data_IF_637822063827
#
_entry.id   IF_637822063827
#
_cell.length_a   1.000
_cell.length_b   1.000
_cell.length_c   1.000
_cell.angle_alpha   90.00
_cell.angle_beta   90.00
_cell.angle_gamma   90.00
#
_symmetry.space_group_name_H-M   'P 1'
#
loop_
_entity.id
_entity.type
_entity.pdbx_description
1 polymer ?
#
# COMPACT_ATOMS: atom_id res chain seq x y z
N UNK A 1 -23.37 -6.14 0.39
CA UNK A 1 -22.60 -5.02 0.46
C UNK A 1 -21.62 -5.70 -0.75
N UNK A 2 -21.53 -4.92 -2.29
CA UNK A 2 -20.53 -5.80 -3.48
C UNK A 2 -19.14 -5.12 -3.14
N UNK A 3 -18.52 -6.75 -2.92
CA UNK A 3 -17.02 -6.66 -2.99
C UNK A 3 -16.14 -6.09 -3.98
N UNK A 4 -15.77 -5.41 -3.91
CA UNK A 4 -14.58 -4.74 -5.54
C UNK A 4 -13.54 -5.55 -4.96
N UNK A 5 -12.95 -5.89 -6.51
CA UNK A 5 -11.92 -6.42 -6.22
C UNK A 5 -11.01 -6.14 -7.69
N UNK A 6 -11.52 -5.51 -8.35
CA UNK A 6 -10.42 -5.07 -9.66
C UNK A 6 -9.62 -3.28 -9.38
N UNK A 7 -8.68 -3.30 -10.27
CA UNK A 7 -7.86 -2.30 -9.51
C UNK A 7 -8.91 -1.02 -10.08
N UNK A 8 -9.26 -0.79 -11.27
CA UNK A 8 -10.39 0.33 -11.57
C UNK A 8 -11.80 0.30 -10.66
N UNK A 9 -11.84 -0.41 -10.07
CA UNK A 9 -12.74 -0.41 -9.14
C UNK A 9 -12.32 0.36 -7.39
N UNK A 10 -11.00 -0.02 -7.16
CA UNK A 10 -10.55 0.41 -6.22
C UNK A 10 -9.37 1.48 -5.94
N UNK A 11 -8.70 1.94 -7.30
CA UNK A 11 -7.72 2.80 -7.46
C UNK A 11 -8.25 3.56 -8.33
N UNK A 12 -7.97 5.00 -8.27
CA UNK A 12 -8.10 5.83 -9.55
C UNK A 12 -7.07 6.65 -9.73
N UNK A 13 -5.59 5.91 -9.69
CA UNK A 13 -4.17 6.54 -9.64
C UNK A 13 -3.94 7.25 -11.23
N UNK A 14 -3.91 8.99 -10.45
CA UNK A 14 -3.57 9.69 -11.57
C UNK A 14 -2.10 10.13 -11.72
N UNK A 15 -1.52 9.44 -10.54
CA UNK A 15 -0.08 9.67 -10.76
C UNK A 15 0.92 9.41 -11.81
N UNK A 16 1.57 10.51 -12.17
CA UNK A 16 2.77 10.39 -13.60
C UNK A 16 3.11 9.44 -14.18
N UNK A 17 3.88 8.48 -12.73
CA UNK A 17 4.85 7.56 -12.94
C UNK A 17 4.28 6.41 -12.29
N UNK A 18 2.73 6.25 -11.81
CA UNK A 18 2.64 5.38 -11.42
C UNK A 18 0.94 4.66 -12.23
N UNK A 19 0.58 6.15 -12.81
CA UNK A 19 -0.69 5.43 -13.83
C UNK A 19 -0.61 4.28 -14.27
N UNK A 20 0.45 4.19 -15.23
CA UNK A 20 0.90 3.04 -15.96
C UNK A 20 0.76 1.55 -15.51
N UNK A 21 1.17 1.48 -14.40
CA UNK A 21 1.38 0.03 -13.55
C UNK A 21 0.00 -0.40 -13.38
N UNK A 22 -1.10 0.54 -12.56
CA UNK A 22 -2.65 0.48 -12.25
C UNK A 22 -3.27 0.56 -13.67
N UNK A 23 -3.52 1.18 -14.86
CA UNK A 23 -4.43 1.10 -15.98
C UNK A 23 -3.76 -0.99 -16.74
N UNK A 24 -2.81 -1.50 -16.36
CA UNK A 24 -2.36 -2.25 -17.13
C UNK A 24 -2.22 -3.54 -16.05
N UNK A 25 -2.64 -3.51 -15.08
CA UNK A 25 -3.17 -4.71 -13.92
C UNK A 25 -4.70 -4.79 -13.63
N UNK A 26 -5.56 -5.76 -13.93
CA UNK A 26 -6.73 -5.90 -13.80
C UNK A 26 -6.97 -6.25 -12.41
N UNK A 27 -6.41 -7.15 -11.95
CA UNK A 27 -6.66 -6.96 -10.11
C UNK A 27 -5.06 -6.32 -9.62
N UNK A 28 -5.54 -5.73 -8.46
CA UNK A 28 -4.50 -5.15 -7.62
C UNK A 28 -2.85 -5.86 -7.16
N UNK A 29 -3.30 -6.68 -7.07
CA UNK A 29 -1.66 -7.89 -6.14
C UNK A 29 -1.23 -8.31 -7.91
N UNK A 30 -1.41 -8.12 -9.15
CA UNK A 30 -0.77 -7.98 -10.17
C UNK A 30 0.06 -7.39 -10.01
N UNK A 31 -0.01 -6.23 -9.46
CA UNK A 31 1.39 -4.87 -9.31
C UNK A 31 2.08 -5.62 -8.68
N UNK A 32 2.06 -6.15 -7.70
CA UNK A 32 3.19 -6.80 -6.54
C UNK A 32 4.69 -7.54 -7.70
N UNK A 33 4.35 -8.45 -8.61
CA UNK A 33 5.53 -9.03 -9.30
C UNK A 33 6.10 -7.83 -9.99
N UNK A 34 5.35 -6.88 -10.44
CA UNK A 34 5.95 -6.61 -11.79
C UNK A 34 6.85 -5.11 -10.82
N UNK A 35 6.86 -4.66 -9.61
CA UNK A 35 7.02 -2.96 -8.86
C UNK A 35 8.61 -3.03 -9.28
N UNK A 36 9.51 -4.31 -9.06
CA UNK A 36 11.08 -4.17 -9.49
C UNK A 36 11.65 -4.07 -10.88
N UNK A 37 10.36 -4.57 -11.64
CA UNK A 37 10.66 -3.79 -13.04
C UNK A 37 10.79 -2.54 -13.83
N UNK A 38 9.35 -2.56 -12.86
CA UNK A 38 8.93 -0.98 -13.10
C UNK A 38 9.73 -0.10 -12.47
N UNK A 39 9.98 0.08 -11.46
CA UNK A 39 11.08 0.85 -11.39
C UNK A 39 12.67 0.72 -12.06
N UNK A 40 13.06 -0.06 -12.47
CA UNK A 40 14.31 0.02 -13.56
C UNK A 40 14.06 0.32 -14.08
N UNK A 41 12.64 0.61 -15.30
CA UNK A 41 12.49 1.47 -16.42
C UNK A 41 12.31 2.79 -15.86
N UNK A 42 11.32 3.39 -14.80
CA UNK A 42 11.68 4.28 -14.50
C UNK A 42 12.92 4.96 -13.74
N UNK A 43 14.10 4.32 -13.83
CA UNK A 43 15.15 4.58 -13.34
C UNK A 43 16.02 5.06 -14.91
N UNK A 44 15.65 3.67 -15.56
CA UNK A 44 16.33 4.24 -16.91
C UNK A 44 15.46 5.14 -17.94
N UNK A 45 14.66 5.89 -17.53
CA UNK A 45 13.74 6.68 -18.48
C UNK A 45 14.00 7.99 -17.64
N UNK A 46 14.48 8.18 -16.43
CA UNK A 46 14.24 9.37 -15.51
C UNK A 46 13.00 10.07 -15.47
N UNK A 47 13.33 10.95 -14.17
CA UNK A 47 11.91 11.77 -14.10
C UNK A 47 12.21 12.92 -13.92
N UNK A 48 11.54 13.82 -14.71
CA UNK A 48 11.66 15.52 -14.50
C UNK A 48 11.48 15.54 -12.82
N UNK A 49 12.33 16.17 -12.51
CA UNK A 49 12.62 17.19 -11.22
C UNK A 49 12.66 15.89 -9.99
N UNK A 50 13.23 14.45 -10.35
CA UNK A 50 13.86 14.12 -9.39
C UNK A 50 15.80 13.78 -9.46
N UNK A 51 16.05 13.34 -8.40
CA UNK A 51 17.60 13.29 -8.15
C UNK A 51 18.24 12.09 -7.51
N UNK A 52 18.51 11.24 -8.47
CA UNK A 52 19.05 10.24 -7.93
C UNK A 52 20.15 10.05 -6.61
N UNK A 53 19.64 9.82 -5.34
CA UNK A 53 19.94 9.70 -3.98
C UNK A 53 21.21 9.26 -3.71
N UNK A 54 21.43 7.75 -4.38
CA UNK A 54 22.01 6.22 -4.33
C UNK A 54 21.81 5.79 -5.24
N UNK A 55 22.99 4.89 -5.61
CA UNK A 55 22.25 3.80 -6.82
C UNK A 55 20.94 3.00 -6.37
N UNK A 56 19.66 3.47 -7.63
CA UNK A 56 18.66 2.73 -7.63
C UNK A 56 17.69 3.08 -6.65
N UNK A 57 18.41 4.56 -6.55
CA UNK A 57 17.19 5.39 -5.51
C UNK A 57 17.13 6.89 -5.93
N UNK A 58 15.86 6.96 -6.42
CA UNK A 58 15.37 8.59 -7.49
C UNK A 58 14.28 9.37 -5.97
N UNK A 59 14.50 10.21 -5.93
CA UNK A 59 13.90 10.99 -5.13
C UNK A 59 13.41 12.46 -5.50
N UNK A 60 11.92 12.67 -5.40
CA UNK A 60 11.61 13.88 -6.00
C UNK A 60 12.29 15.00 -5.28
N UNK A 61 11.44 16.38 -5.31
CA UNK A 61 12.05 17.48 -4.76
C UNK A 61 10.88 17.92 -3.63
N UNK A 62 11.47 18.48 -2.73
CA UNK A 62 11.08 18.40 -1.21
C UNK A 62 10.67 17.33 -0.29
N UNK A 63 10.99 16.27 -0.77
CA UNK A 63 11.33 14.83 0.18
C UNK A 63 12.01 14.82 1.63
N UNK A 64 11.80 15.17 2.73
CA UNK A 64 12.38 15.32 4.00
C UNK A 64 12.63 13.79 4.38
N UNK A 65 13.91 13.26 4.52
CA UNK A 65 14.73 12.17 4.82
C UNK A 65 15.39 12.42 6.59
N UNK A 66 14.72 12.04 7.20
CA UNK A 66 16.03 12.00 8.69
C UNK A 66 17.02 11.50 8.97
N UNK A 67 18.08 11.34 9.67
CA UNK A 67 19.33 10.64 9.42
C UNK A 67 19.17 9.04 10.10
N UNK A 68 18.32 8.99 10.48
CA UNK A 68 18.27 7.78 11.18
C UNK A 68 17.56 6.71 10.21
N UNK A 69 16.40 7.18 9.17
CA UNK A 69 15.81 6.78 8.27
C UNK A 69 16.92 5.80 7.13
N UNK A 70 16.46 4.27 6.90
CA UNK A 70 17.24 3.37 5.69
C UNK A 70 16.17 3.10 4.72
N UNK A 71 17.15 3.62 3.27
CA UNK A 71 16.74 3.21 2.46
C UNK A 71 17.14 2.23 1.71
N UNK A 72 16.60 0.93 1.38
CA UNK A 72 17.23 0.00 0.05
C UNK A 72 16.88 0.35 -1.40
N UNK A 73 17.70 0.18 -1.91
CA UNK A 73 17.55 0.10 -3.77
C UNK A 73 16.76 -1.33 -3.90
N UNK A 74 15.35 -1.18 -5.31
CA UNK A 74 15.64 -0.07 -6.09
C UNK A 74 14.38 0.59 -4.92
N UNK A 75 14.28 1.88 -5.07
CA UNK A 75 13.02 2.75 -5.08
C UNK A 75 12.75 4.47 -5.75
N UNK A 76 11.91 4.39 -5.28
CA UNK A 76 11.50 5.76 -6.31
C UNK A 76 10.54 6.46 -4.79
N UNK A 77 10.88 7.56 -4.68
CA UNK A 77 10.45 8.50 -3.80
C UNK A 77 9.98 9.74 -3.93
N UNK A 78 8.04 9.80 -3.97
CA UNK A 78 7.60 11.14 -4.47
C UNK A 78 7.61 12.28 -4.18
N UNK A 79 7.74 13.61 -4.51
CA UNK A 79 8.27 14.83 -4.14
C UNK A 79 7.06 15.14 -3.18
N UNK A 80 7.66 15.91 -2.10
CA UNK A 80 7.07 16.31 -0.83
C UNK A 80 6.61 14.91 0.18
N UNK A 81 7.70 14.03 -0.13
CA UNK A 81 7.06 12.77 0.81
C UNK A 81 8.41 12.68 2.01
N UNK A 82 7.66 12.63 3.16
CA UNK A 82 8.26 12.56 4.80
C UNK A 82 8.84 11.18 4.94
N UNK A 83 9.99 10.79 5.36
CA UNK A 83 10.89 10.06 5.75
C UNK A 83 10.59 9.97 6.92
N UNK A 84 10.45 9.39 7.86
CA UNK A 84 10.35 10.00 9.18
C UNK A 84 11.63 8.70 10.16
N UNK A 85 12.59 9.18 10.79
CA UNK A 85 13.64 8.43 11.70
C UNK A 85 12.95 6.80 12.17
N UNK A 86 13.87 6.30 12.00
CA UNK A 86 13.92 4.99 12.09
C UNK A 86 13.00 3.74 11.07
N UNK A 87 12.59 4.53 9.74
CA UNK A 87 12.15 4.00 9.05
C UNK A 87 12.69 3.52 7.94
N UNK A 88 12.52 2.37 7.93
CA UNK A 88 13.45 1.31 6.79
C UNK A 88 12.11 0.74 5.59
N UNK A 89 12.98 1.12 4.79
CA UNK A 89 12.68 1.06 3.13
C UNK A 89 13.53 -0.40 2.99
N UNK A 90 12.98 -1.08 2.64
CA UNK A 90 13.61 -2.50 1.77
C UNK A 90 13.65 -3.11 0.84
N UNK A 91 13.74 -2.11 -0.16
CA UNK A 91 13.28 -1.69 -1.57
C UNK A 91 12.24 -2.58 -2.21
N UNK A 92 12.42 -2.04 -3.22
CA UNK A 92 11.25 -2.19 -4.43
C UNK A 92 9.79 -1.94 -3.62
N UNK A 93 10.24 -0.14 -3.18
CA UNK A 93 9.39 0.71 -2.49
C UNK A 93 8.74 1.63 -3.66
N UNK A 94 7.37 1.76 -4.23
CA UNK A 94 7.22 3.45 -4.92
C UNK A 94 6.32 4.03 -3.76
N UNK A 95 6.95 5.53 -4.23
CA UNK A 95 5.70 6.34 -3.18
C UNK A 95 4.86 7.47 -4.37
N UNK A 96 4.00 7.68 -3.97
CA UNK A 96 3.00 8.88 -4.73
C UNK A 96 4.06 10.39 -4.08
N UNK A 97 3.11 11.48 -4.38
CA UNK A 97 3.33 12.72 -4.10
C UNK A 97 2.78 12.63 -2.11
N UNK A 98 3.92 13.93 -1.42
CA UNK A 98 2.97 13.89 -0.42
C UNK A 98 2.92 12.80 0.67
N UNK A 99 3.74 11.66 0.69
CA UNK A 99 3.55 10.56 1.35
C UNK A 99 3.61 10.59 2.86
N UNK A 100 3.79 10.30 3.84
CA UNK A 100 4.35 9.79 5.07
C UNK A 100 4.43 8.80 5.59
N UNK A 101 5.68 8.36 5.74
CA UNK A 101 6.50 6.69 5.94
C UNK A 101 7.18 7.37 7.15
N UNK A 102 6.62 6.68 8.67
CA UNK A 102 6.39 6.73 9.79
C UNK A 102 7.64 6.07 10.62
N UNK A 103 7.69 6.81 11.62
CA UNK A 103 8.61 6.59 12.93
C UNK A 103 8.52 4.97 12.89
N UNK A 104 10.25 3.94 12.77
CA UNK A 104 9.81 2.64 12.93
C UNK A 104 8.73 2.17 11.95
N UNK A 105 8.48 2.83 11.08
CA UNK A 105 7.86 1.77 9.65
C UNK A 105 8.73 0.98 8.94
N UNK A 106 8.29 -0.37 8.54
CA UNK A 106 9.09 -0.75 7.87
C UNK A 106 8.63 -1.01 6.55
N UNK A 107 9.00 -0.70 5.22
CA UNK A 107 7.74 -0.96 4.19
C UNK A 107 8.79 -1.74 3.04
N UNK A 108 8.35 -2.45 2.47
CA UNK A 108 8.98 -3.54 1.74
C UNK A 108 8.16 -4.63 0.28
N UNK A 109 8.53 -4.27 -0.86
CA UNK A 109 7.84 -4.47 -1.87
C UNK A 109 6.63 -3.67 -2.05
N UNK A 110 6.35 -2.70 -2.24
CA UNK A 110 4.84 -1.87 -2.19
C UNK A 110 4.72 -0.83 -2.99
N UNK A 111 3.91 -0.45 -3.19
CA UNK A 111 3.05 0.79 -3.90
C UNK A 111 2.08 1.96 -2.91
N UNK A 112 2.40 3.01 -2.86
CA UNK A 112 1.93 4.28 -2.11
C UNK A 112 0.94 4.78 -3.10
N UNK A 113 -0.16 5.44 -3.24
CA UNK A 113 -0.24 6.21 -4.32
C UNK A 113 -0.32 7.56 -3.42
N UNK A 114 -0.36 8.85 -4.37
CA UNK A 114 -0.15 10.20 -3.53
C UNK A 114 -1.21 10.26 -2.46
N UNK A 115 -0.43 10.85 -1.03
CA UNK A 115 -0.95 10.96 0.22
C UNK A 115 -1.11 10.33 1.13
N UNK A 116 -0.67 9.05 1.02
CA UNK A 116 -0.97 8.05 1.67
C UNK A 116 0.12 8.05 3.14
N UNK A 117 -0.39 7.73 4.27
CA UNK A 117 -0.22 7.70 5.28
C UNK A 117 0.33 6.57 6.36
N UNK A 118 1.39 6.06 6.61
CA UNK A 118 1.95 4.69 7.58
C UNK A 118 2.80 5.24 8.87
N UNK A 119 2.22 6.02 9.35
CA UNK A 119 3.18 7.49 10.04
C UNK A 119 3.62 6.54 11.37
N UNK A 120 3.56 5.32 11.88
CA UNK A 120 3.80 5.18 13.46
C UNK A 120 4.22 3.62 13.21
N UNK A 121 5.21 2.84 13.35
CA UNK A 121 5.30 1.03 13.87
C UNK A 121 4.69 0.40 12.26
N UNK A 122 4.21 0.98 11.74
CA UNK A 122 3.37 0.11 10.83
C UNK A 122 4.25 -0.99 9.82
N UNK A 123 4.39 -2.00 9.48
CA UNK A 123 4.89 -2.85 8.40
C UNK A 123 3.79 -3.17 7.22
N UNK A 124 4.47 -2.65 5.59
CA UNK A 124 3.36 -2.60 5.16
C UNK A 124 4.78 -3.51 3.99
N UNK A 125 4.46 -5.01 3.93
CA UNK A 125 5.14 -5.66 3.01
C UNK A 125 4.40 -6.26 1.95
N UNK A 126 4.33 -6.55 0.60
CA UNK A 126 3.67 -6.78 -0.20
C UNK A 126 2.52 -6.80 -0.33
N UNK A 127 2.24 -4.64 -0.87
CA UNK A 127 1.23 -4.54 -0.40
C UNK A 127 0.77 -2.77 -1.82
N UNK A 128 -0.85 -3.05 -1.57
CA UNK A 128 -0.75 -1.39 -2.74
C UNK A 128 -1.84 -0.63 -1.61
N UNK A 129 -1.85 0.55 -1.74
CA UNK A 129 -2.04 1.30 -1.00
C UNK A 129 -2.57 2.79 -1.63
N UNK A 130 -4.08 3.04 -1.52
CA UNK A 130 -4.65 3.76 -2.75
C UNK A 130 -4.70 5.33 -2.61
N UNK A 131 -5.07 6.56 -3.05
CA UNK A 131 -4.66 7.91 -3.02
C UNK A 131 -5.52 8.13 -1.13
N UNK A 132 -4.57 8.64 -0.57
CA UNK A 132 -4.82 9.24 0.68
C UNK A 132 -5.74 7.69 1.81
N UNK A 133 -5.05 6.84 1.25
CA UNK A 133 -4.90 5.73 2.23
C UNK A 133 -3.46 5.85 3.77
N UNK A 134 -4.49 5.74 4.82
CA UNK A 134 -4.15 5.96 5.95
C UNK A 134 -4.02 4.56 7.04
N UNK A 135 -3.05 4.04 7.81
CA UNK A 135 -3.22 3.31 8.90
C UNK A 135 -2.50 3.71 9.81
N UNK A 136 -3.33 3.48 10.90
CA UNK A 136 -3.04 3.88 12.04
C UNK A 136 -2.18 3.11 12.89
N UNK A 137 -1.63 3.26 14.00
CA UNK A 137 -0.27 3.26 14.52
C UNK A 137 -0.08 1.63 14.72
N UNK A 138 0.78 1.40 14.38
CA UNK A 138 1.20 -0.45 15.13
C UNK A 138 0.16 -1.15 13.94
N UNK A 139 -0.48 -0.53 13.02
CA UNK A 139 -1.22 -1.32 12.34
C UNK A 139 -0.06 -2.24 11.18
N UNK A 140 -0.64 -3.52 10.61
CA UNK A 140 0.41 -4.33 10.09
C UNK A 140 -0.38 -4.83 8.79
N UNK A 141 0.26 -5.25 7.50
CA UNK A 141 -0.06 -5.90 6.67
C UNK A 141 0.69 -7.17 6.51
N UNK A 142 0.10 -8.48 7.37
CA UNK A 142 0.55 -9.30 6.83
C UNK A 142 1.00 -10.21 5.16
N UNK A 143 1.79 -10.61 4.93
CA UNK A 143 2.51 -10.75 3.62
C UNK A 143 2.48 -12.07 3.90
N UNK A 144 2.94 -13.29 4.60
CA UNK A 144 3.03 -14.52 4.15
C UNK A 144 2.01 -15.43 5.04
N UNK A 145 1.17 -16.54 4.53
CA UNK A 145 0.62 -17.60 5.16
C UNK A 145 0.81 -18.42 6.38
N UNK A 146 0.41 -18.67 7.10
CA UNK A 146 1.44 -19.71 8.27
C UNK A 146 1.50 -21.18 7.84
N UNK A 147 0.56 -21.60 6.92
CA UNK A 147 0.94 -22.73 6.10
C UNK A 147 1.44 -23.19 4.70
N UNK A 148 1.76 -21.50 4.63
CA UNK A 148 2.85 -21.41 3.44
C UNK A 148 2.38 -21.71 1.93
N UNK A 149 1.18 -21.74 1.92
CA UNK A 149 0.49 -21.64 0.70
C UNK A 149 0.61 -20.61 -0.23
N UNK A 150 -0.17 -20.52 -1.14
CA UNK A 150 -0.85 -19.30 -1.82
C UNK A 150 -1.54 -18.51 -1.02
N UNK A 151 -1.94 -17.04 -1.23
CA UNK A 151 -2.93 -16.16 -1.03
C UNK A 151 -3.77 -17.04 -1.80
N UNK A 152 -5.24 -16.89 -1.03
CA UNK A 152 -6.55 -16.74 -2.02
C UNK A 152 -6.94 -15.39 -1.68
N UNK A 153 -7.67 -14.61 -2.60
CA UNK A 153 -8.37 -13.49 -2.11
C UNK A 153 -9.70 -13.90 -2.26
N UNK A 154 -10.61 -13.47 -0.88
CA UNK A 154 -11.66 -14.20 -0.74
C UNK A 154 -12.60 -12.74 -0.50
N UNK A 155 -13.09 -13.10 -1.62
CA UNK A 155 -14.38 -12.26 -2.00
C UNK A 155 -15.92 -12.41 -1.97
N UNK A 156 -16.76 -12.25 -2.88
CA UNK A 156 -18.19 -13.11 -3.02
C UNK A 156 -17.68 -14.56 -3.63
N UNK A 157 -16.35 -14.48 -4.18
CA UNK A 157 -16.21 -15.54 -5.06
C UNK A 157 -14.76 -15.83 -4.30
N UNK A 158 -13.75 -16.49 -4.56
CA UNK A 158 -12.55 -16.86 -4.14
C UNK A 158 -11.71 -16.54 -5.63
N UNK A 159 -10.65 -15.79 -5.55
CA UNK A 159 -9.72 -15.75 -6.20
C UNK A 159 -8.39 -16.25 -6.36
N UNK A 160 -8.09 -17.49 -7.25
CA UNK A 160 -6.76 -17.94 -6.88
C UNK A 160 -5.57 -16.92 -7.26
N UNK A 161 -4.66 -16.72 -6.37
CA UNK A 161 -3.37 -16.01 -7.31
C UNK A 161 -2.01 -16.59 -7.43
N UNK A 162 -2.07 -17.76 -7.25
CA UNK A 162 -0.78 -18.73 -7.33
C UNK A 162 0.59 -17.85 -6.41
N UNK A 163 0.15 -16.68 -5.89
CA UNK A 163 1.17 -15.93 -5.32
C UNK A 163 1.58 -16.38 -3.63
N UNK A 164 2.74 -16.36 -3.58
CA UNK A 164 3.29 -17.23 -1.91
C UNK A 164 3.29 -15.62 -0.75
N UNK A 165 3.26 -14.34 -1.62
CA UNK A 165 3.28 -13.19 -0.33
C UNK A 165 2.68 -12.15 -1.21
N UNK A 166 0.88 -12.06 -0.57
CA UNK A 166 0.60 -10.81 -0.75
C UNK A 166 0.06 -10.28 0.72
N UNK A 167 0.27 -8.42 0.87
CA UNK A 167 -0.12 -8.35 1.78
C UNK A 167 -1.55 -7.77 2.00
N UNK A 168 -1.38 -6.09 2.15
CA UNK A 168 -2.81 -5.95 2.18
C UNK A 168 -3.07 -5.11 0.70
N UNK A 169 -4.21 -4.41 0.22
CA UNK A 169 -4.66 -3.89 -0.59
C UNK A 169 -5.69 -3.06 -0.04
N UNK A 170 -5.00 -1.70 0.06
CA UNK A 170 -5.51 -0.94 0.52
C UNK A 170 -6.25 -0.08 -0.48
N UNK A 171 -8.00 0.61 -0.63
CA UNK A 171 -8.00 1.19 -1.98
C UNK A 171 -8.46 2.62 -1.62
N UNK A 172 -8.65 3.60 -2.31
CA UNK A 172 -8.51 5.19 -2.12
C UNK A 172 -9.21 5.67 -1.08
N UNK A 173 -8.67 6.43 0.44
CA UNK A 173 -9.32 6.80 1.22
C UNK A 173 -9.33 5.38 2.36
N UNK A 174 -9.47 4.61 2.38
CA UNK A 174 -9.16 3.62 3.34
C UNK A 174 -8.32 4.13 4.36
N UNK A 175 -9.59 3.62 5.56
CA UNK A 175 -8.68 4.26 6.99
C UNK A 175 -8.74 3.29 8.01
N UNK A 176 -7.46 2.34 8.23
CA UNK A 176 -7.27 1.52 9.38
C UNK A 176 -6.25 1.92 10.75
N UNK A 177 -7.60 1.18 11.34
CA UNK A 177 -7.65 1.77 13.09
C UNK A 177 -5.82 1.14 13.43
N UNK A 178 -5.54 1.67 14.26
CA UNK A 178 -4.29 1.30 15.45
C UNK A 178 -4.31 -0.17 15.56
N UNK A 179 -3.41 -0.78 15.72
CA UNK A 179 -3.14 -2.01 16.17
C UNK A 179 -4.02 -2.88 15.28
N UNK A 180 -4.20 -2.77 14.11
CA UNK A 180 -5.02 -3.85 13.13
C UNK A 180 -3.93 -4.54 12.61
N UNK A 181 -4.26 -5.81 12.42
CA UNK A 181 -3.49 -6.86 11.29
C UNK A 181 -4.47 -7.04 10.13
N UNK A 182 -3.50 -6.77 9.17
CA UNK A 182 -4.61 -7.62 7.73
C UNK A 182 -4.08 -8.52 7.42
N UNK A 183 -4.43 -9.76 7.30
CA UNK A 183 -4.14 -11.10 7.08
C UNK A 183 -3.79 -11.29 5.59
N UNK A 184 -3.04 -11.69 5.22
CA UNK A 184 -2.35 -11.78 3.13
C UNK A 184 -3.86 -11.84 2.78
N UNK A 185 -3.85 -10.96 1.56
CA UNK A 185 -4.96 -10.92 0.61
C UNK A 185 -6.14 -9.55 1.00
N UNK A 186 -6.38 -8.97 2.45
CA UNK A 186 -7.53 -8.72 2.67
C UNK A 186 -7.20 -7.36 2.17
N UNK A 187 -8.68 -7.18 1.54
CA UNK A 187 -8.86 -5.84 0.54
C UNK A 187 -9.65 -4.91 1.53
N UNK A 188 -9.41 -3.52 1.80
CA UNK A 188 -9.96 -2.57 2.08
C UNK A 188 -10.45 -1.77 1.46
N UNK A 189 -12.09 -1.85 0.50
CA UNK A 189 -12.63 -0.90 -0.57
C UNK A 189 -12.66 0.59 0.02
N UNK A 190 -12.86 1.16 -0.80
CA UNK A 190 -13.13 2.96 -1.02
C UNK A 190 -13.24 3.91 -0.21
N UNK A 191 -12.61 4.51 0.87
CA UNK A 191 -14.01 5.53 2.12
C UNK A 191 -14.16 4.07 2.57
N UNK A 192 -13.58 3.04 2.87
CA UNK A 192 -13.67 2.32 3.99
C UNK A 192 -13.10 3.12 5.59
N UNK A 193 -13.44 2.62 6.83
CA UNK A 193 -12.92 2.68 7.98
C UNK A 193 -12.82 1.40 8.72
N UNK A 194 -11.41 1.11 9.47
CA UNK A 194 -11.69 0.28 10.14
C UNK A 194 -11.25 0.55 11.34
N UNK A 195 -12.21 -0.13 12.47
CA UNK A 195 -12.12 -0.28 13.74
C UNK A 195 -10.78 0.01 14.32
N UNK A 196 -10.45 0.09 15.78
CA UNK A 196 -8.79 -0.40 15.93
C UNK A 196 -8.45 -1.68 16.61
N UNK A 197 -7.61 -2.43 16.95
CA UNK A 197 -7.54 -3.84 17.02
C UNK A 197 -8.11 -4.86 16.56
N UNK A 198 -8.41 -4.88 14.99
CA UNK A 198 -9.01 -5.97 14.05
C UNK A 198 -7.84 -6.11 13.56
N UNK A 199 -8.43 -8.04 13.51
CA UNK A 199 -7.57 -9.03 12.81
C UNK A 199 -8.20 -9.23 11.36
N UNK A 200 -8.13 -8.80 10.42
CA UNK A 200 -9.29 -8.63 9.15
C UNK A 200 -8.77 -9.88 8.07
N UNK A 201 -9.47 -10.48 7.63
CA UNK A 201 -9.28 -11.29 6.41
C UNK A 201 -10.33 -11.57 5.30
N UNK A 202 -10.19 -11.19 3.94
CA UNK A 202 -10.90 -11.42 2.57
C UNK A 202 -11.13 -9.61 2.27
N UNK A 203 -12.06 -9.43 1.04
CA UNK A 203 -12.93 -8.03 1.20
C UNK A 203 -13.55 -7.68 1.48
N UNK A 204 -13.48 -6.33 2.55
CA UNK A 204 -14.31 -5.41 2.78
C UNK A 204 -15.09 -4.23 2.21
N UNK A 205 -16.79 -4.37 1.66
CA UNK A 205 -16.92 -2.99 0.77
C UNK A 205 -16.47 -1.85 0.98
N UNK A 206 -16.26 -0.78 -0.33
CA UNK A 206 -16.55 0.60 -0.42
C UNK A 206 -17.38 1.71 0.68
N UNK A 207 -17.28 2.46 1.32
CA UNK A 207 -17.85 3.73 1.81
C UNK A 207 -18.67 2.92 3.21
N UNK A 208 -17.63 2.03 4.15
CA UNK A 208 -18.31 0.96 4.90
C UNK A 208 -17.55 1.58 6.28
N UNK A 209 -18.17 1.16 7.53
CA UNK A 209 -17.21 1.32 8.79
C UNK A 209 -17.37 -0.49 9.06
N UNK A 210 -16.14 -0.70 9.13
CA UNK A 210 -15.61 -2.10 9.82
C UNK A 210 -15.23 -2.35 11.16
N UNK A 211 -16.15 -2.61 11.97
CA UNK A 211 -16.04 -2.57 13.22
C UNK A 211 -15.73 -3.97 13.58
N UNK A 212 -15.57 -5.03 13.27
CA UNK A 212 -15.29 -6.66 13.45
C UNK A 212 -15.41 -7.12 11.97
N UNK A 213 -14.37 -8.49 11.57
CA UNK A 213 -14.63 -9.42 10.72
C UNK A 213 -15.82 -9.68 10.27
N UNK A 214 -16.75 -9.81 10.99
CA UNK A 214 -18.08 -9.60 10.87
C UNK A 214 -19.57 -8.78 11.24
N UNK A 215 -18.85 -7.79 11.69
CA UNK A 215 -19.28 -6.83 12.06
C UNK A 215 -18.93 -5.19 11.06
N UNK A 216 -19.45 -5.54 9.55
CA UNK A 216 -19.41 -4.24 8.44
C UNK A 216 -21.11 -3.24 8.50
N UNK A 217 -20.83 -2.55 8.92
CA UNK A 217 -21.72 -1.57 8.39
C UNK A 217 -21.37 -0.50 7.45
N UNK A 218 -22.76 0.29 6.97
CA UNK A 218 -22.82 1.53 6.26
C UNK A 218 -22.37 2.71 6.55
N UNK A 219 -21.24 3.64 6.03
CA UNK A 219 -21.17 5.00 6.32
C UNK A 219 -22.40 5.76 6.53
N UNK A 220 -22.78 6.24 7.48
CA UNK A 220 -23.92 7.66 6.81
C UNK A 220 -23.17 8.63 6.51
N UNK A 221 -23.62 9.10 5.46
CA UNK A 221 -23.56 10.22 4.89
C UNK A 221 -23.12 11.34 6.00
N UNK A 222 -22.09 11.91 6.35
CA UNK A 222 -21.54 13.46 6.67
C UNK A 222 -22.36 14.43 6.39
#
# INVERSE_FOLDING_TARGET
>A
MNKQVKTNELFNCENEYLKEIFETSEYPWEILPKIKGYIKEILAKGLSDYEMISEGVLVGKNVKIYPTATIEAPAVIGEGTEIRPGAFLRGNVITGKNCVIGNSSELKNCVLCDSVQVPHYNYVGDSVLGFKAHMGAGSICSNLKTDGKAVVIHADEDYETDMRKIGAILADGADVGCGCVLNPGTVIGKNTSVYPLNALRGVFPSGCIVKSQDNVVKRESR
#
